data_IF_032100959774
#
_entry.id   IF_032100959774
#
_cell.length_a   1.000
_cell.length_b   1.000
_cell.length_c   1.000
_cell.angle_alpha   90.00
_cell.angle_beta   90.00
_cell.angle_gamma   90.00
#
_symmetry.space_group_name_H-M   'P 1'
#
loop_
_entity.id
_entity.type
_entity.pdbx_description
1 polymer ?
#
# COMPACT_ATOMS: atom_id res chain seq x y z
N UNK A 1 -3.22 13.41 -8.10
CA UNK A 1 -4.39 11.91 -8.64
C UNK A 1 -5.62 12.01 -8.24
N UNK A 2 -5.93 13.19 -7.73
CA UNK A 2 -7.56 13.20 -7.50
C UNK A 2 -8.04 12.42 -5.71
N UNK A 3 -7.38 11.10 -6.30
CA UNK A 3 -7.96 10.06 -4.63
C UNK A 3 -7.53 10.75 -3.53
N UNK A 4 -8.60 10.60 -2.65
CA UNK A 4 -8.54 10.91 -0.81
C UNK A 4 -8.78 9.19 -0.13
N UNK A 5 -8.15 10.21 0.96
CA UNK A 5 -7.74 8.87 1.65
C UNK A 5 -9.56 8.28 2.36
N UNK A 6 -10.46 9.11 2.27
CA UNK A 6 -11.51 8.47 2.56
C UNK A 6 -12.42 7.53 1.36
N UNK A 7 -12.24 7.90 0.82
CA UNK A 7 -12.54 7.17 -0.90
C UNK A 7 -11.48 6.12 -0.92
N UNK A 8 -10.37 5.63 -0.41
CA UNK A 8 -9.24 4.69 -0.61
C UNK A 8 -9.87 3.78 0.59
N UNK A 9 -10.53 4.14 1.46
CA UNK A 9 -11.26 3.51 3.02
C UNK A 9 -12.41 3.06 2.89
N UNK A 10 -13.14 4.20 2.41
CA UNK A 10 -14.48 3.63 1.82
C UNK A 10 -14.56 2.08 0.57
N UNK A 11 -13.27 2.17 -0.58
CA UNK A 11 -13.52 1.02 -1.24
C UNK A 11 -12.76 -0.07 -0.57
N UNK A 12 -12.09 0.26 0.56
CA UNK A 12 -11.76 -1.07 1.41
C UNK A 12 -12.89 -1.52 1.93
N UNK A 13 -13.05 -0.66 2.69
CA UNK A 13 -14.72 -1.42 3.03
C UNK A 13 -15.60 -1.97 2.21
N UNK A 14 -15.90 -1.68 1.32
CA UNK A 14 -17.14 -2.72 0.51
C UNK A 14 -15.96 -3.87 -0.10
N UNK A 15 -14.33 -4.07 -0.34
CA UNK A 15 -14.09 -5.32 -0.78
C UNK A 15 -13.96 -6.41 0.49
N UNK A 16 -14.11 -5.77 1.62
CA UNK A 16 -13.27 -7.05 2.65
C UNK A 16 -14.68 -6.54 3.73
N UNK A 17 -15.27 -5.93 3.41
CA UNK A 17 -16.34 -5.41 4.35
C UNK A 17 -16.25 -5.15 5.86
N UNK A 18 -16.83 -5.18 6.94
CA UNK A 18 -16.23 -5.03 8.27
C UNK A 18 -15.86 -6.26 8.68
N UNK A 19 -15.47 -6.20 10.24
CA UNK A 19 -14.93 -7.60 10.68
C UNK A 19 -16.24 -7.88 12.06
N UNK A 20 -16.40 -8.70 12.21
CA UNK A 20 -17.31 -9.18 13.52
C UNK A 20 -17.28 -8.93 14.36
N UNK A 21 -16.47 -8.27 15.24
CA UNK A 21 -15.96 -6.99 16.04
C UNK A 21 -14.93 -7.65 16.91
N UNK A 22 -14.81 -9.10 17.20
CA UNK A 22 -13.84 -9.69 17.55
C UNK A 22 -12.57 -9.61 17.30
N UNK A 23 -11.60 -8.86 17.62
CA UNK A 23 -10.22 -8.90 17.67
C UNK A 23 -9.62 -9.51 18.34
N UNK A 24 -8.59 -10.57 17.89
CA UNK A 24 -7.81 -11.24 18.34
C UNK A 24 -6.85 -10.48 18.98
N UNK A 25 -5.85 -11.00 20.14
CA UNK A 25 -5.35 -10.70 20.99
C UNK A 25 -3.17 -10.10 19.95
N UNK A 26 -3.48 -11.05 19.26
CA UNK A 26 -2.48 -11.04 17.83
C UNK A 26 -3.14 -11.10 16.66
N UNK A 27 -2.68 -10.42 15.58
CA UNK A 27 -3.21 -10.19 14.36
C UNK A 27 -1.73 -10.48 13.62
N UNK A 28 -1.78 -12.26 12.81
CA UNK A 28 -0.65 -12.25 11.73
C UNK A 28 -1.05 -11.50 10.96
N UNK A 29 0.64 -10.76 10.25
CA UNK A 29 0.16 -10.86 9.21
C UNK A 29 0.24 -11.66 7.95
N UNK A 30 -1.05 -11.34 7.33
CA UNK A 30 -0.95 -12.73 5.63
C UNK A 30 0.56 -12.54 5.20
N UNK A 31 0.26 -13.81 4.25
CA UNK A 31 1.74 -14.10 3.61
C UNK A 31 2.20 -13.01 2.38
N UNK A 32 0.68 -12.59 2.03
CA UNK A 32 0.79 -11.03 1.10
C UNK A 32 1.32 -9.96 1.70
N UNK A 33 0.62 -9.97 2.75
CA UNK A 33 1.44 -8.42 3.71
C UNK A 33 2.56 -8.59 4.07
N UNK A 34 3.64 -9.69 4.22
CA UNK A 34 4.44 -9.49 4.29
C UNK A 34 5.85 -9.57 3.38
N UNK A 35 5.10 -10.47 2.01
CA UNK A 35 6.12 -9.98 0.79
C UNK A 35 5.76 -8.59 0.85
N UNK A 36 4.46 -7.45 0.76
CA UNK A 36 4.85 -6.03 0.86
C UNK A 36 5.52 -5.36 1.82
N UNK A 37 5.87 -6.03 2.61
CA UNK A 37 7.04 -5.28 3.66
C UNK A 37 8.26 -5.64 2.81
N UNK A 38 8.44 -6.68 2.63
CA UNK A 38 9.97 -7.45 2.46
C UNK A 38 10.26 -5.87 0.69
N UNK A 39 8.88 -5.99 0.00
CA UNK A 39 9.32 -5.45 -1.13
C UNK A 39 9.65 -3.71 -0.87
N UNK A 40 8.76 -3.02 -0.27
CA UNK A 40 8.76 -1.64 0.70
C UNK A 40 10.35 -1.76 1.49
N UNK A 41 11.17 -2.61 1.65
CA UNK A 41 12.50 -2.08 2.12
C UNK A 41 13.43 -2.80 0.89
N UNK A 42 13.30 -3.41 -0.04
CA UNK A 42 13.81 -3.32 -1.31
C UNK A 42 13.81 -1.56 -2.04
N UNK A 43 12.95 -1.42 -2.30
CA UNK A 43 12.52 0.27 -2.76
C UNK A 43 13.51 1.12 -1.96
N UNK A 44 12.66 0.50 -0.41
CA UNK A 44 13.86 2.02 0.14
C UNK A 44 15.52 2.10 -0.07
N UNK A 45 16.32 0.54 -0.08
CA UNK A 45 17.41 0.61 -0.65
C UNK A 45 17.60 0.72 -1.78
N UNK A 46 16.70 1.01 -2.72
CA UNK A 46 17.37 1.12 -4.52
C UNK A 46 17.38 2.53 -5.10
N UNK A 47 16.24 3.24 -3.40
CA UNK A 47 16.40 4.67 -3.72
C UNK A 47 17.64 5.48 -2.82
N UNK A 48 18.36 4.55 -1.80
CA UNK A 48 19.08 4.60 -1.12
C UNK A 48 18.75 5.48 0.62
N UNK A 49 17.63 4.79 1.34
CA UNK A 49 16.64 5.41 2.39
C UNK A 49 17.69 4.31 3.13
N UNK A 50 17.61 4.66 4.08
CA UNK A 50 18.37 3.51 5.43
C UNK A 50 16.95 3.05 6.31
N UNK A 51 15.68 3.69 6.25
CA UNK A 51 14.84 3.89 6.43
C UNK A 51 13.32 3.56 5.21
N UNK A 52 12.24 2.87 5.94
CA UNK A 52 11.18 2.72 5.41
C UNK A 52 10.00 3.61 5.74
N UNK A 53 9.99 4.79 5.33
CA UNK A 53 8.85 5.53 4.91
C UNK A 53 7.62 5.15 4.27
N UNK A 54 6.59 5.64 4.37
CA UNK A 54 5.27 5.29 3.82
C UNK A 54 4.94 5.47 2.30
N UNK A 55 6.04 6.09 1.49
CA UNK A 55 6.28 6.28 0.02
C UNK A 55 6.61 4.68 -0.02
N UNK A 56 7.52 4.37 0.63
CA UNK A 56 8.08 2.80 0.14
C UNK A 56 7.48 1.74 0.47
N UNK A 57 6.74 1.61 1.65
CA UNK A 57 5.20 0.75 1.64
C UNK A 57 3.76 1.10 0.59
N UNK A 58 4.09 2.31 -0.09
CA UNK A 58 3.23 2.59 -1.05
C UNK A 58 3.85 1.62 -2.39
N UNK A 59 5.51 1.80 -2.92
CA UNK A 59 5.63 1.27 -3.90
C UNK A 59 5.96 -0.22 -3.96
N UNK A 60 5.92 -0.78 -2.55
CA UNK A 60 5.38 -1.90 -1.90
C UNK A 60 4.78 -2.80 -2.33
N UNK A 61 3.12 -2.23 -2.05
CA UNK A 61 1.91 -2.58 -2.74
C UNK A 61 1.66 -2.36 -4.05
N UNK A 62 2.22 -1.20 -4.75
CA UNK A 62 1.99 -1.56 -6.26
C UNK A 62 2.91 -2.41 -6.72
N UNK A 63 4.03 -2.75 -6.43
CA UNK A 63 4.74 -3.63 -6.68
C UNK A 63 4.15 -5.43 -6.52
N UNK A 64 4.27 -5.46 -5.01
CA UNK A 64 2.64 -6.65 -5.16
C UNK A 64 1.96 -6.91 -5.83
N UNK A 65 1.12 -6.05 -6.56
CA UNK A 65 0.20 -5.71 -7.65
C UNK A 65 -1.24 -7.04 -7.52
N UNK A 66 -1.27 -7.30 -6.38
CA UNK A 66 -2.04 -8.37 -6.25
C UNK A 66 -2.80 -7.83 -5.03
N UNK A 67 -4.29 -8.54 -5.02
CA UNK A 67 -5.22 -8.34 -4.13
C UNK A 67 -5.97 -7.18 -3.52
N UNK A 68 -6.12 -6.86 -2.05
CA UNK A 68 -7.40 -5.67 -1.76
C UNK A 68 -6.29 -4.48 -2.23
N UNK A 69 -5.52 -4.06 -1.93
CA UNK A 69 -4.66 -2.70 -2.31
C UNK A 69 -4.84 -2.58 -3.82
N UNK A 70 -4.17 -3.45 -5.04
CA UNK A 70 -4.29 -3.55 -6.33
C UNK A 70 -5.87 -3.10 -6.65
N UNK A 71 -6.84 -4.18 -5.91
CA UNK A 71 -7.62 -3.67 -6.57
C UNK A 71 -8.53 -2.11 -6.61
N UNK A 72 -8.23 -1.63 -5.01
CA UNK A 72 -8.60 -0.65 -4.28
C UNK A 72 -8.16 0.94 -5.48
N UNK A 73 -7.00 0.31 -5.67
CA UNK A 73 -6.06 1.81 -6.44
C UNK A 73 -6.39 1.39 -7.60
N UNK A 74 -7.01 0.46 -8.40
CA UNK A 74 -7.69 0.17 -10.06
C UNK A 74 -9.06 0.83 -9.70
N UNK A 75 -10.02 0.31 -8.74
CA UNK A 75 -11.69 1.02 -8.63
C UNK A 75 -11.31 2.33 -8.45
N UNK A 76 -10.65 3.26 -8.06
CA UNK A 76 -9.92 4.35 -7.98
C UNK A 76 -9.12 5.07 -9.44
N UNK A 77 -9.09 4.46 -9.99
CA UNK A 77 -8.62 4.91 -11.43
C UNK A 77 -7.12 5.31 -10.97
N UNK A 78 -6.33 4.75 -9.74
CA UNK A 78 -5.07 5.36 -9.78
C UNK A 78 -4.00 4.85 -10.94
N UNK A 79 -3.21 5.03 -11.67
CA UNK A 79 -1.84 4.49 -12.71
C UNK A 79 -0.93 3.88 -11.96
N UNK A 80 -0.75 3.19 -11.81
CA UNK A 80 0.65 2.76 -11.08
C UNK A 80 1.85 3.47 -11.68
N UNK A 81 2.16 3.68 -12.31
CA UNK A 81 3.05 4.39 -13.08
C UNK A 81 3.18 6.22 -12.30
N UNK A 82 1.96 6.66 -12.58
CA UNK A 82 2.00 8.06 -11.51
C UNK A 82 2.06 7.52 -10.34
N UNK A 83 1.98 6.95 -9.68
CA UNK A 83 2.23 6.88 -8.24
C UNK A 83 3.37 6.33 -8.36
N UNK A 84 3.78 5.22 -8.86
CA UNK A 84 5.45 5.52 -8.40
C UNK A 84 6.51 6.73 -8.59
N UNK A 85 5.97 7.55 -9.84
CA UNK A 85 6.90 8.55 -10.10
C UNK A 85 6.49 9.90 -8.86
N UNK A 86 5.33 9.78 -8.19
CA UNK A 86 5.15 10.70 -7.13
C UNK A 86 5.68 10.23 -5.56
N UNK A 87 5.63 9.33 -5.85
CA UNK A 87 6.23 8.32 -4.20
C UNK A 87 7.71 8.21 -4.40
N UNK A 88 8.15 8.32 -5.64
CA UNK A 88 9.76 8.03 -5.82
C UNK A 88 10.25 9.61 -5.73
N UNK A 89 9.27 10.61 -6.45
CA UNK A 89 10.17 11.76 -6.66
C UNK A 89 9.87 12.96 -4.88
N UNK A 90 8.95 12.43 -4.37
CA UNK A 90 8.83 13.15 -3.24
C UNK A 90 8.98 12.65 -2.03
N UNK A 91 10.11 13.08 -1.50
CA UNK A 91 10.26 13.34 0.10
C UNK A 91 11.51 13.26 0.26
N UNK A 92 12.17 14.57 0.90
CA UNK A 92 13.75 15.10 0.67
C UNK A 92 13.71 14.51 2.87
N UNK A 93 14.57 13.38 2.77
CA UNK A 93 15.11 13.47 3.88
C UNK A 93 16.29 13.83 4.11
#
# INVERSE_FOLDING_TARGET
>A
MGINLKDARVEVEKIIGRGSGFVAVEIPFTPRAKRVLELSLEEARQLGHNYIGSEHLLLGLLREGEGVAARVLENLGADPSNIRTQASGHFPF
#
